data_IF_518420794825
#
_entry.id   IF_518420794825
#
_cell.length_a   1.000
_cell.length_b   1.000
_cell.length_c   1.000
_cell.angle_alpha   90.00
_cell.angle_beta   90.00
_cell.angle_gamma   90.00
#
_symmetry.space_group_name_H-M   'P 1'
#
loop_
_entity.id
_entity.type
_entity.pdbx_description
1 polymer ?
#
# COMPACT_ATOMS: atom_id res chain seq x y z
N UNK A 1 -1.48 1.07 -2.35
CA UNK A 1 -0.64 1.35 -3.58
C UNK A 1 -1.17 2.42 -4.60
N UNK A 2 0.08 2.87 -5.49
CA UNK A 2 -0.01 3.86 -6.28
C UNK A 2 -0.67 4.85 -5.58
N UNK A 3 -0.10 5.62 -4.27
CA UNK A 3 -0.59 6.53 -3.07
C UNK A 3 -0.09 7.86 -3.93
N UNK A 4 0.81 7.84 -3.88
CA UNK A 4 1.57 9.11 -5.25
C UNK A 4 0.63 9.87 -6.15
N UNK A 5 -0.60 8.72 -6.61
CA UNK A 5 -0.99 9.40 -8.19
C UNK A 5 -2.59 9.97 -7.48
N UNK A 6 -2.94 10.14 -6.17
CA UNK A 6 -3.64 10.87 -5.51
C UNK A 6 -3.12 12.18 -5.40
N UNK A 7 -2.32 12.79 -5.59
CA UNK A 7 -1.42 14.20 -5.44
C UNK A 7 -0.54 14.17 -6.00
N UNK A 8 0.28 13.44 -6.81
CA UNK A 8 1.06 14.15 -8.14
C UNK A 8 0.09 14.77 -9.25
N UNK A 9 0.68 15.64 -9.16
CA UNK A 9 0.15 16.96 -10.12
C UNK A 9 -1.21 17.64 -9.63
N UNK A 10 -1.94 17.13 -8.52
CA UNK A 10 -3.07 17.79 -8.47
C UNK A 10 -3.07 18.09 -6.86
N UNK A 11 -1.96 18.05 -5.83
CA UNK A 11 -2.00 19.01 -4.42
C UNK A 11 -1.20 19.98 -4.67
N UNK A 12 -1.68 21.32 -4.60
CA UNK A 12 -1.01 22.65 -4.70
C UNK A 12 -0.48 22.86 -3.53
N UNK A 13 0.46 23.48 -3.68
CA UNK A 13 2.17 23.96 -2.83
C UNK A 13 1.70 24.89 -1.82
N UNK A 14 0.61 25.96 -1.97
CA UNK A 14 0.31 26.81 -1.67
C UNK A 14 -0.99 26.37 -0.71
N UNK A 15 -1.42 25.47 -0.51
CA UNK A 15 -2.70 24.76 -0.18
C UNK A 15 -2.04 24.30 1.63
N UNK A 16 -2.24 24.54 2.71
CA UNK A 16 -1.95 24.56 4.18
C UNK A 16 -2.46 22.71 4.82
N UNK A 17 -2.01 21.88 3.71
CA UNK A 17 -1.70 20.31 4.08
C UNK A 17 -0.54 19.82 3.27
N UNK A 18 -0.05 19.17 4.45
CA UNK A 18 1.17 17.98 4.38
C UNK A 18 0.40 16.63 4.01
N UNK A 19 0.89 16.20 2.99
CA UNK A 19 0.41 14.44 2.56
C UNK A 19 1.75 13.54 2.57
N UNK A 20 1.59 12.24 2.93
CA UNK A 20 2.26 11.20 3.00
C UNK A 20 1.79 10.21 2.55
N UNK A 21 2.57 9.61 1.57
CA UNK A 21 2.07 8.33 0.81
C UNK A 21 3.22 7.11 1.05
N UNK A 22 2.40 5.52 1.13
CA UNK A 22 3.56 4.80 1.22
C UNK A 22 4.02 4.19 0.12
N UNK A 23 3.64 5.04 -1.04
CA UNK A 23 4.41 4.37 -2.48
C UNK A 23 3.95 5.59 -3.40
N UNK A 24 5.04 5.56 -4.64
CA UNK A 24 5.10 6.48 -5.84
C UNK A 24 3.92 6.22 -6.50
N UNK A 25 3.16 7.10 -7.27
CA UNK A 25 2.44 6.68 -8.49
C UNK A 25 1.78 5.31 -8.79
N UNK A 26 3.20 4.72 -9.10
CA UNK A 26 3.44 3.81 -10.18
C UNK A 26 3.81 2.57 -9.28
N UNK A 27 3.98 1.81 -8.16
CA UNK A 27 4.02 0.91 -7.88
C UNK A 27 3.13 0.77 -6.10
N UNK A 28 2.92 -0.56 -5.99
CA UNK A 28 2.30 -1.02 -5.14
C UNK A 28 3.04 -0.46 -3.84
N UNK A 29 2.27 -0.67 -2.59
CA UNK A 29 2.51 -0.38 -1.10
C UNK A 29 2.76 -1.87 -0.77
N UNK A 30 3.02 -2.20 0.57
CA UNK A 30 3.43 -3.58 0.87
C UNK A 30 3.13 -3.85 2.40
N UNK A 31 1.93 -5.02 2.58
CA UNK A 31 1.94 -5.52 3.57
C UNK A 31 2.96 -6.26 4.72
N UNK A 32 2.86 -6.51 6.08
CA UNK A 32 3.83 -7.12 6.56
C UNK A 32 3.14 -7.73 7.66
N UNK A 33 4.50 -8.59 8.35
CA UNK A 33 3.83 -9.78 9.27
C UNK A 33 2.75 -11.07 8.64
N UNK A 34 2.99 -11.07 7.03
CA UNK A 34 2.94 -12.17 6.39
C UNK A 34 3.28 -13.45 7.19
N UNK A 35 1.79 -14.44 6.59
CA UNK A 35 2.50 -15.89 6.56
C UNK A 35 3.44 -16.35 7.55
N UNK A 36 4.24 -17.08 8.20
CA UNK A 36 4.44 -17.76 9.39
C UNK A 36 4.75 -16.36 10.33
N UNK A 37 4.60 -15.07 9.73
CA UNK A 37 4.92 -14.05 10.95
C UNK A 37 3.36 -13.25 11.07
N UNK A 38 2.33 -14.06 10.63
CA UNK A 38 0.86 -13.85 11.24
C UNK A 38 0.48 -14.25 11.96
N UNK A 39 0.97 -13.93 13.45
CA UNK A 39 0.84 -14.97 14.73
C UNK A 39 0.60 -13.90 15.59
N UNK A 40 -0.90 -13.97 16.39
CA UNK A 40 -1.11 -13.69 17.60
C UNK A 40 -1.40 -14.43 18.60
N UNK A 41 -0.66 -14.61 19.58
CA UNK A 41 -0.80 -15.26 21.12
C UNK A 41 -0.54 -16.99 20.57
N UNK A 42 0.50 -16.83 19.56
CA UNK A 42 1.03 -18.18 18.69
C UNK A 42 -0.21 -19.00 17.86
N UNK A 43 -1.08 -17.86 17.93
CA UNK A 43 -2.01 -18.44 16.67
C UNK A 43 -1.55 -17.71 15.53
N UNK A 44 -2.45 -18.91 13.87
CA UNK A 44 -2.07 -18.16 12.94
C UNK A 44 -3.26 -17.11 12.51
N UNK A 45 -3.17 -16.60 11.77
CA UNK A 45 -4.49 -15.43 11.65
C UNK A 45 -4.90 -15.39 10.35
N UNK A 46 -3.66 -16.10 9.54
CA UNK A 46 -4.34 -16.35 8.08
C UNK A 46 -4.79 -14.55 7.42
N UNK A 47 -3.69 -13.94 7.70
CA UNK A 47 -3.71 -12.66 7.19
C UNK A 47 -2.40 -11.71 7.78
N UNK A 48 -2.11 -11.17 6.76
CA UNK A 48 -1.23 -10.01 7.31
C UNK A 48 -1.57 -9.21 8.01
N UNK A 49 -0.60 -8.85 9.15
CA UNK A 49 -1.14 -8.23 10.29
C UNK A 49 -0.96 -6.76 10.69
N UNK A 50 -0.27 -5.81 9.28
CA UNK A 50 -0.11 -4.95 8.96
C UNK A 50 0.59 -4.52 7.78
N UNK A 51 0.80 -2.99 7.15
CA UNK A 51 1.36 -2.42 6.37
C UNK A 51 2.42 -1.91 6.50
N UNK A 52 3.76 -2.10 5.79
CA UNK A 52 5.06 -1.71 5.61
C UNK A 52 5.44 -0.07 6.61
N UNK A 53 4.42 0.53 5.41
CA UNK A 53 4.39 1.92 5.82
C UNK A 53 3.87 2.28 6.93
N UNK A 54 2.58 1.72 7.25
CA UNK A 54 1.66 1.91 8.21
C UNK A 54 2.62 1.99 9.92
N UNK A 55 2.79 0.43 9.96
CA UNK A 55 3.67 -0.19 11.01
C UNK A 55 5.15 0.90 11.05
N UNK A 56 5.66 1.30 10.19
CA UNK A 56 6.60 1.80 10.75
C UNK A 56 6.78 2.94 11.16
N UNK A 57 5.49 4.29 10.65
CA UNK A 57 5.59 5.41 11.26
C UNK A 57 4.52 5.39 12.78
N UNK A 58 3.64 4.33 12.40
CA UNK A 58 3.26 4.52 13.79
C UNK A 58 3.97 3.54 14.75
N UNK A 59 5.32 2.35 14.80
CA UNK A 59 5.89 2.27 15.74
C UNK A 59 6.67 3.21 16.14
N UNK A 60 7.13 4.14 15.23
CA UNK A 60 8.47 5.59 15.55
C UNK A 60 7.53 6.32 16.24
N UNK A 61 6.00 6.82 16.29
CA UNK A 61 5.11 7.35 17.03
C UNK A 61 5.21 7.60 18.20
N UNK A 62 4.86 6.02 18.67
CA UNK A 62 5.24 5.36 19.63
C UNK A 62 6.18 5.60 20.55
N UNK A 63 7.34 6.14 20.38
CA UNK A 63 8.65 6.08 21.05
C UNK A 63 8.34 7.34 21.57
N UNK A 64 8.59 7.44 22.84
CA UNK A 64 8.40 8.32 24.07
C UNK A 64 9.98 8.86 23.84
N UNK A 65 10.35 10.41 23.29
CA UNK A 65 11.25 11.06 23.40
C UNK A 65 11.38 12.35 23.91
N UNK A 66 12.27 12.77 24.34
CA UNK A 66 12.36 13.83 25.04
C UNK A 66 12.20 15.48 24.38
N UNK A 67 12.83 15.11 23.07
CA UNK A 67 12.25 16.28 22.22
C UNK A 67 11.14 15.85 21.46
N UNK A 68 10.47 16.89 20.84
CA UNK A 68 8.82 16.64 19.69
C UNK A 68 9.97 15.78 18.70
N UNK A 69 9.70 15.23 18.13
CA UNK A 69 10.12 14.84 16.34
C UNK A 69 9.35 15.70 15.62
N UNK A 70 9.92 15.73 14.60
CA UNK A 70 9.41 16.46 13.64
C UNK A 70 8.80 16.03 12.16
N UNK A 71 7.78 16.79 11.40
CA UNK A 71 7.49 15.70 10.17
C UNK A 71 8.65 15.48 9.20
N UNK A 72 9.72 16.04 9.10
CA UNK A 72 11.20 15.55 8.37
C UNK A 72 11.91 14.77 8.47
N UNK A 73 11.83 14.34 10.00
CA UNK A 73 12.42 13.69 11.29
C UNK A 73 11.70 12.23 10.63
N UNK A 74 10.57 12.23 10.98
CA UNK A 74 9.59 11.16 10.66
C UNK A 74 9.40 10.74 8.95
N UNK A 75 9.68 11.86 7.93
CA UNK A 75 9.99 10.87 6.69
C UNK A 75 11.18 10.46 6.62
N UNK A 76 11.89 10.95 6.80
CA UNK A 76 13.35 10.68 6.61
C UNK A 76 13.52 8.83 7.26
N UNK A 77 13.01 8.95 8.81
CA UNK A 77 12.76 7.68 9.45
C UNK A 77 12.07 6.28 8.39
N UNK A 78 10.68 7.09 8.27
CA UNK A 78 9.79 5.85 7.80
C UNK A 78 9.90 5.68 6.17
N UNK A 79 10.91 6.25 5.21
CA UNK A 79 11.15 6.59 4.07
C UNK A 79 12.61 5.15 4.23
N UNK A 80 13.39 5.48 5.01
CA UNK A 80 14.43 4.85 4.99
C UNK A 80 13.96 3.06 5.44
N UNK A 81 12.69 3.01 6.66
CA UNK A 81 12.30 1.20 6.76
C UNK A 81 11.48 0.95 5.97
N UNK A 82 10.25 1.98 5.09
CA UNK A 82 9.70 1.52 4.23
C UNK A 82 10.72 1.32 3.29
N UNK A 83 11.02 0.21 2.32
CA UNK A 83 12.39 0.07 1.77
C UNK A 83 11.83 -1.40 0.40
N UNK A 84 10.52 -1.38 0.42
CA UNK A 84 9.85 -1.89 -0.76
C UNK A 84 8.85 -1.34 -1.73
N UNK A 85 8.76 0.09 -1.19
CA UNK A 85 8.19 1.06 -2.19
C UNK A 85 8.70 2.70 -1.64
N UNK A 86 8.25 3.66 -2.54
CA UNK A 86 9.34 4.84 -2.08
C UNK A 86 8.04 5.59 -1.90
N UNK A 87 8.42 6.18 -0.04
CA UNK A 87 7.23 7.48 0.18
C UNK A 87 7.78 8.74 -0.17
N UNK A 88 6.99 9.31 -0.36
CA UNK A 88 6.44 10.54 -1.21
C UNK A 88 6.02 11.38 -0.03
N UNK A 89 5.95 12.29 -0.17
CA UNK A 89 5.80 13.91 0.65
C UNK A 89 4.96 14.65 -0.42
N UNK A 90 3.83 15.73 -0.33
CA UNK A 90 3.21 16.43 -1.40
C UNK A 90 2.96 17.09 -0.68
N UNK A 91 2.32 18.64 -1.35
CA UNK A 91 2.06 19.42 -0.74
C UNK A 91 2.47 20.95 0.09
N UNK A 92 2.54 21.53 0.56
CA UNK A 92 3.37 22.61 2.05
C UNK A 92 4.52 22.01 2.64
N UNK A 93 4.92 20.95 2.07
CA UNK A 93 5.46 19.91 2.65
C UNK A 93 6.95 20.75 3.29
N UNK A 94 7.73 21.67 2.20
CA UNK A 94 8.75 22.26 2.84
C UNK A 94 8.52 23.83 4.02
N UNK A 95 7.43 23.98 3.93
CA UNK A 95 7.10 25.07 5.13
C UNK A 95 6.75 24.11 6.49
N UNK A 96 6.34 22.71 6.61
CA UNK A 96 5.78 22.28 7.39
C UNK A 96 6.91 21.15 7.89
N UNK A 97 8.23 20.96 7.59
CA UNK A 97 9.11 20.09 8.04
C UNK A 97 9.70 20.18 9.21
N UNK A 98 9.64 21.20 10.01
CA UNK A 98 9.91 21.56 11.37
C UNK A 98 8.66 21.56 12.18
N UNK A 99 7.60 21.45 11.81
CA UNK A 99 6.26 21.12 12.75
C UNK A 99 6.76 20.14 13.62
N UNK A 100 6.40 20.11 15.13
CA UNK A 100 6.00 18.87 15.77
C UNK A 100 4.98 18.53 14.89
N UNK A 101 5.19 17.06 15.04
CA UNK A 101 4.19 15.58 14.77
C UNK A 101 3.19 15.67 16.12
N UNK A 102 3.38 15.68 16.89
CA UNK A 102 2.73 16.30 18.08
C UNK A 102 1.27 17.41 18.22
N UNK A 103 1.82 17.92 17.64
CA UNK A 103 0.33 19.28 17.35
C UNK A 103 -0.39 18.14 16.51
N UNK A 104 -0.30 17.43 15.71
CA UNK A 104 -0.98 16.58 15.22
C UNK A 104 -1.78 15.20 15.15
N UNK A 105 -0.87 14.73 15.89
CA UNK A 105 -0.89 13.16 16.65
C UNK A 105 -1.08 13.18 18.34
N UNK A 106 -1.00 14.49 19.34
CA UNK A 106 -1.30 14.70 20.45
C UNK A 106 0.44 14.35 21.18
N UNK A 107 0.31 14.62 22.21
CA UNK A 107 1.62 14.23 22.54
C UNK A 107 1.64 12.40 23.19
N UNK A 108 2.84 12.31 23.44
CA UNK A 108 3.12 10.66 24.06
C UNK A 108 2.15 10.76 25.05
N UNK A 109 1.29 9.61 25.43
CA UNK A 109 0.32 9.62 26.73
C UNK A 109 1.25 9.46 27.78
N UNK A 110 1.11 10.21 29.03
CA UNK A 110 1.51 10.15 29.94
C UNK A 110 1.90 8.85 30.63
N UNK A 111 0.94 7.70 30.07
CA UNK A 111 0.91 6.59 30.49
C UNK A 111 1.74 5.64 29.61
N UNK A 112 2.43 6.28 29.01
CA UNK A 112 3.58 5.92 27.92
C UNK A 112 5.05 6.38 28.24
N UNK A 113 4.99 7.69 28.64
CA UNK A 113 6.00 8.42 29.64
C UNK A 113 6.51 7.71 30.76
N UNK A 114 5.19 7.26 31.46
CA UNK A 114 5.42 6.43 32.64
C UNK A 114 5.64 5.19 32.22
N UNK A 115 5.61 4.30 31.46
CA UNK A 115 5.82 3.04 31.35
C UNK A 115 7.41 2.51 31.04
N UNK A 116 8.28 4.04 30.77
CA UNK A 116 9.89 3.63 30.76
C UNK A 116 9.92 3.14 29.16
N UNK A 117 10.98 2.91 29.06
CA UNK A 117 11.20 2.09 27.74
C UNK A 117 10.60 0.84 27.70
N UNK A 118 9.52 0.77 26.90
CA UNK A 118 8.63 -0.33 26.91
C UNK A 118 9.50 -1.85 26.75
N UNK A 119 9.48 -2.74 27.11
CA UNK A 119 10.10 -3.71 27.58
C UNK A 119 9.84 -4.81 26.33
N UNK A 120 8.41 -4.65 25.48
CA UNK A 120 9.13 -5.36 24.52
C UNK A 120 9.85 -5.16 23.33
N UNK A 121 10.17 -6.02 22.94
CA UNK A 121 11.51 -6.33 21.73
C UNK A 121 11.22 -5.38 21.12
N UNK A 122 12.08 -4.22 20.29
CA UNK A 122 11.76 -3.75 18.96
C UNK A 122 11.32 -4.53 17.99
N UNK A 123 10.44 -4.70 17.54
CA UNK A 123 10.19 -5.36 15.85
C UNK A 123 11.74 -5.40 15.16
N UNK A 124 12.23 -6.04 14.78
CA UNK A 124 13.23 -6.12 14.10
C UNK A 124 12.97 -5.54 12.40
N UNK A 125 13.71 -4.61 12.49
CA UNK A 125 13.09 -4.24 10.70
C UNK A 125 13.89 -5.05 9.79
N UNK A 126 14.30 -6.55 10.02
CA UNK A 126 14.15 -7.22 9.25
C UNK A 126 13.15 -7.97 8.97
N UNK A 127 12.45 -8.69 10.27
CA UNK A 127 11.22 -9.36 9.58
C UNK A 127 10.26 -8.58 9.11
N UNK A 128 9.89 -7.21 9.48
CA UNK A 128 9.18 -6.46 8.63
C UNK A 128 9.31 -6.42 7.09
N UNK A 129 10.83 -6.39 6.54
CA UNK A 129 10.74 -6.66 5.14
C UNK A 129 11.06 -7.77 4.70
N UNK A 130 11.36 -8.89 5.27
CA UNK A 130 11.57 -10.56 5.01
C UNK A 130 9.76 -11.23 5.22
N UNK A 131 8.67 -10.81 5.85
CA UNK A 131 7.51 -10.92 5.79
C UNK A 131 6.45 -10.18 4.95
N UNK A 132 7.56 -9.17 4.10
CA UNK A 132 6.82 -8.30 3.24
C UNK A 132 6.21 -8.49 2.05
N UNK A 133 5.26 -8.59 1.72
CA UNK A 133 3.73 -9.20 0.60
C UNK A 133 3.32 -7.82 -0.10
N UNK A 134 3.56 -7.79 -1.47
CA UNK A 134 2.69 -6.68 -2.24
C UNK A 134 1.37 -6.78 -2.07
N UNK A 135 0.70 -5.63 -1.81
CA UNK A 135 -0.85 -5.30 -1.42
C UNK A 135 -1.11 -6.27 -2.62
N UNK A 136 -1.31 -5.80 -3.70
CA UNK A 136 -2.09 -7.02 -4.84
C UNK A 136 -1.81 -8.02 -4.55
N UNK A 137 -0.65 -8.79 -3.90
CA UNK A 137 -0.24 -10.47 -4.06
C UNK A 137 -1.03 -10.86 -2.60
N UNK A 138 -1.78 -10.25 -1.80
CA UNK A 138 -1.54 -10.59 -0.17
C UNK A 138 -2.40 -11.51 -0.46
N UNK A 139 -3.65 -11.73 -0.44
CA UNK A 139 -5.06 -12.88 -1.17
C UNK A 139 -3.93 -14.30 -1.84
N UNK A 140 -3.25 -13.63 -3.27
CA UNK A 140 -2.70 -15.07 -3.72
C UNK A 140 -1.69 -15.50 -2.77
N UNK A 141 -0.92 -14.86 -2.35
CA UNK A 141 -0.11 -15.28 -0.97
C UNK A 141 -0.71 -16.11 0.30
N UNK A 142 -1.70 -15.54 0.94
CA UNK A 142 -2.68 -16.04 1.64
C UNK A 142 -3.25 -17.44 0.82
N UNK A 143 -3.77 -17.80 -0.25
CA UNK A 143 -4.23 -18.60 -0.64
C UNK A 143 -2.77 -20.20 -0.64
N UNK A 144 -1.97 -19.09 -1.11
CA UNK A 144 -0.82 -20.42 -1.55
C UNK A 144 -0.41 -20.81 -0.32
N UNK A 145 -0.33 -19.72 1.18
CA UNK A 145 0.25 -20.72 2.19
C UNK A 145 -0.89 -21.81 2.81
N UNK A 146 -2.37 -21.06 2.27
CA UNK A 146 -3.26 -22.65 2.78
C UNK A 146 -3.15 -23.86 2.35
N UNK A 147 -2.54 -23.45 0.81
CA UNK A 147 -2.79 -24.73 0.34
C UNK A 147 -1.36 -25.77 0.59
N UNK A 148 -0.09 -25.02 0.36
CA UNK A 148 0.71 -25.59 1.35
C UNK A 148 0.96 -26.15 2.50
N UNK A 149 0.03 -25.19 3.77
CA UNK A 149 -0.04 -26.14 4.94
C UNK A 149 -1.28 -27.11 5.51
N UNK A 150 -1.98 -27.56 4.68
CA UNK A 150 -3.40 -27.81 4.49
C UNK A 150 -4.03 -29.19 3.59
N UNK A 151 -2.89 -29.09 2.32
CA UNK A 151 -2.70 -29.60 0.84
C UNK A 151 -4.15 -30.00 0.83
N UNK A 152 -5.25 -29.53 0.91
CA UNK A 152 -6.62 -30.15 0.57
C UNK A 152 -7.05 -29.93 -0.48
N UNK A 153 -7.93 -30.24 -1.04
CA UNK A 153 -8.43 -30.37 -2.53
C UNK A 153 -9.56 -28.59 -2.88
N UNK A 154 -10.09 -28.41 -1.30
CA UNK A 154 -10.58 -27.16 -1.09
C UNK A 154 -9.47 -26.08 -1.28
N UNK A 155 -8.79 -26.13 -0.55
CA UNK A 155 -7.34 -25.37 -0.80
C UNK A 155 -6.72 -25.15 -1.77
N UNK A 156 -6.45 -26.36 -2.72
CA UNK A 156 -6.26 -26.07 -4.21
C UNK A 156 -7.38 -25.31 -5.06
N UNK A 157 -8.39 -25.78 -5.19
CA UNK A 157 -9.46 -24.89 -5.65
C UNK A 157 -9.13 -23.63 -5.51
N UNK A 158 -9.40 -22.98 -4.11
CA UNK A 158 -9.50 -21.67 -4.42
C UNK A 158 -8.79 -20.96 -4.53
N UNK A 159 -7.24 -21.87 -4.72
CA UNK A 159 -6.33 -21.21 -4.75
C UNK A 159 -6.31 -21.01 -6.89
N UNK A 160 -7.03 -21.83 -7.36
CA UNK A 160 -6.56 -22.15 -8.57
C UNK A 160 -7.64 -21.40 -8.97
N UNK A 161 -8.94 -21.15 -8.53
CA UNK A 161 -9.83 -19.88 -8.48
C UNK A 161 -9.58 -18.54 -8.80
N UNK A 162 -8.73 -18.35 -7.78
CA UNK A 162 -8.47 -16.82 -7.66
C UNK A 162 -6.85 -16.57 -8.85
N UNK A 163 -6.47 -17.67 -9.28
CA UNK A 163 -4.99 -17.86 -10.32
C UNK A 163 -5.94 -17.18 -11.52
N UNK A 164 -7.18 -17.85 -11.75
CA UNK A 164 -8.05 -17.68 -13.21
C UNK A 164 -8.86 -16.34 -12.98
N UNK A 165 -9.40 -16.52 -11.78
CA UNK A 165 -9.93 -14.53 -12.19
C UNK A 165 -9.20 -13.95 -12.39
N UNK A 166 -7.53 -13.91 -12.37
CA UNK A 166 -7.03 -12.70 -12.27
C UNK A 166 -5.97 -12.83 -14.16
N UNK A 167 -6.38 -14.00 -14.44
CA UNK A 167 -6.01 -14.38 -15.39
C UNK A 167 -7.40 -13.78 -16.53
N UNK A 168 -8.35 -14.09 -16.56
CA UNK A 168 -9.87 -13.71 -16.81
C UNK A 168 -9.32 -12.05 -16.81
N UNK A 169 -9.14 -10.99 -15.85
CA UNK A 169 -9.60 -9.94 -16.02
C UNK A 169 -8.05 -9.20 -16.97
N UNK A 170 -6.80 -9.89 -16.95
CA UNK A 170 -6.22 -9.39 -17.46
C UNK A 170 -5.90 -9.54 -18.84
N UNK A 171 -6.99 -10.46 -19.47
CA UNK A 171 -7.50 -11.34 -20.66
C UNK A 171 -8.25 -10.00 -21.19
N UNK A 172 -9.52 -10.03 -20.29
CA UNK A 172 -10.28 -9.08 -20.64
C UNK A 172 -10.22 -7.60 -20.72
N UNK A 173 -8.88 -7.26 -20.02
CA UNK A 173 -8.04 -5.94 -20.22
C UNK A 173 -7.19 -6.06 -21.67
N UNK A 174 -6.79 -6.95 -22.05
CA UNK A 174 -6.21 -6.75 -23.55
C UNK A 174 -7.47 -6.43 -24.79
N UNK A 175 -8.14 -7.47 -24.25
CA UNK A 175 -9.07 -7.90 -25.58
C UNK A 175 -9.85 -6.25 -25.83
N UNK A 176 -10.21 -5.30 -24.79
CA UNK A 176 -10.78 -4.40 -24.74
C UNK A 176 -10.11 -3.52 -25.54
N UNK A 177 -8.32 -3.21 -25.13
CA UNK A 177 -7.44 -2.37 -25.67
C UNK A 177 -7.40 -3.19 -27.27
N UNK A 178 -7.28 -4.20 -27.45
CA UNK A 178 -7.32 -4.29 -28.93
C UNK A 178 -8.18 -4.13 -29.84
N UNK A 179 -9.68 -4.22 -28.90
CA UNK A 179 -10.70 -3.67 -29.69
C UNK A 179 -10.27 -2.40 -30.28
N UNK A 180 -10.28 -1.50 -29.27
CA UNK A 180 -10.32 0.07 -29.26
C UNK A 180 -9.33 0.64 -29.81
N UNK A 181 -7.57 0.04 -29.78
CA UNK A 181 -6.71 0.51 -30.99
C UNK A 181 -6.85 -0.29 -32.11
N UNK A 182 -7.57 -1.81 -32.77
CA UNK A 182 -7.58 -2.18 -33.75
C UNK A 182 -6.14 -2.87 -34.15
N UNK A 183 -4.76 -3.26 -32.87
CA UNK A 183 -3.80 -3.33 -33.57
C UNK A 183 -3.41 -3.92 -31.77
N UNK A 184 -2.84 -4.91 -32.29
CA UNK A 184 -2.60 -6.05 -31.17
C UNK A 184 -1.19 -5.54 -30.36
N UNK A 185 -0.32 -5.26 -31.47
CA UNK A 185 0.71 -4.46 -30.29
C UNK A 185 1.09 -2.98 -30.00
N UNK A 186 -0.15 -2.31 -30.08
CA UNK A 186 -0.43 -0.97 -29.53
C UNK A 186 -1.13 -1.84 -28.29
N UNK A 187 -1.92 -2.39 -28.28
CA UNK A 187 -3.23 -2.68 -26.99
C UNK A 187 -2.17 -3.55 -26.14
N UNK A 188 -1.16 -4.48 -26.90
CA UNK A 188 -0.03 -4.86 -25.90
C UNK A 188 0.97 -3.75 -25.15
N UNK A 189 1.43 -2.95 -26.05
CA UNK A 189 2.12 -1.71 -25.34
C UNK A 189 1.73 -0.80 -24.39
N UNK A 190 0.08 -0.78 -24.85
CA UNK A 190 -0.59 0.11 -23.83
C UNK A 190 -1.12 -0.95 -22.69
N UNK A 191 -1.41 -2.04 -22.45
CA UNK A 191 -1.73 -2.53 -20.95
C UNK A 191 -0.56 -2.83 -20.20
N UNK A 192 0.50 -3.15 -20.99
CA UNK A 192 2.21 -3.40 -20.60
C UNK A 192 2.77 -1.95 -19.83
N UNK A 193 1.98 -0.67 -20.62
CA UNK A 193 2.70 0.39 -20.30
C UNK A 193 2.74 0.75 -18.73
N UNK A 194 4.03 1.28 -17.97
CA UNK A 194 4.30 1.72 -16.92
C UNK A 194 2.89 3.12 -16.58
N UNK A 195 2.44 3.71 -15.82
CA UNK A 195 1.87 4.58 -15.59
C UNK A 195 2.56 5.91 -16.15
N UNK A 196 1.99 6.76 -16.91
CA UNK A 196 2.40 7.77 -17.54
C UNK A 196 3.22 8.64 -16.41
N UNK A 197 4.66 9.26 -17.07
CA UNK A 197 5.44 10.14 -16.11
C UNK A 197 5.15 11.41 -15.58
N UNK A 198 3.73 11.97 -15.90
CA UNK A 198 2.90 13.10 -15.46
C UNK A 198 1.70 12.68 -14.94
N UNK A 199 1.22 12.01 -14.03
CA UNK A 199 -0.72 11.80 -14.24
C UNK A 199 -1.22 13.41 -14.52
N UNK A 200 -1.75 13.55 -15.78
CA UNK A 200 -2.68 14.54 -15.51
C UNK A 200 -4.01 14.00 -15.88
N UNK A 201 -4.75 14.51 -15.04
CA UNK A 201 -5.85 14.36 -14.61
C UNK A 201 -7.20 15.11 -15.19
N UNK A 202 -6.76 15.11 -16.79
CA UNK A 202 -6.90 16.41 -17.69
C UNK A 202 -8.95 16.15 -17.32
N UNK A 203 -9.67 14.70 -17.12
CA UNK A 203 -11.01 13.84 -17.40
C UNK A 203 -11.29 13.41 -17.01
N UNK A 204 -11.56 13.54 -15.16
CA UNK A 204 -11.90 12.85 -14.34
C UNK A 204 -13.23 12.03 -14.52
N UNK A 205 -14.31 12.76 -15.49
CA UNK A 205 -15.73 12.75 -15.57
C UNK A 205 -15.57 11.26 -16.42
N UNK A 206 -14.54 10.95 -17.25
CA UNK A 206 -14.19 10.17 -18.73
C UNK A 206 -13.35 8.86 -17.93
N UNK A 207 -13.03 9.41 -16.76
CA UNK A 207 -12.16 7.66 -16.15
C UNK A 207 -13.27 6.97 -15.17
N UNK A 208 -14.35 8.07 -14.94
CA UNK A 208 -15.29 7.69 -13.66
C UNK A 208 -16.78 6.59 -14.52
N UNK A 209 -16.76 7.55 -15.75
CA UNK A 209 -17.93 6.47 -16.89
C UNK A 209 -17.01 5.35 -17.26
N UNK A 210 -15.99 5.44 -17.36
CA UNK A 210 -15.68 4.32 -18.10
C UNK A 210 -15.31 3.23 -17.21
N UNK A 211 -15.24 3.41 -15.91
CA UNK A 211 -15.18 2.72 -14.65
C UNK A 211 -16.50 2.17 -14.28
N UNK A 212 -17.78 2.59 -14.29
CA UNK A 212 -18.75 2.62 -14.17
C UNK A 212 -19.85 1.54 -15.31
N UNK A 213 -19.47 2.08 -16.32
CA UNK A 213 -19.72 1.46 -17.82
C UNK A 213 -19.05 -0.32 -17.62
N UNK A 214 -17.85 -0.29 -17.31
CA UNK A 214 -16.85 -1.74 -16.96
C UNK A 214 -17.54 -2.28 -16.10
N UNK A 215 -17.49 -1.72 -15.31
CA UNK A 215 -18.39 -2.58 -14.01
C UNK A 215 -19.81 -2.88 -14.12
N UNK A 216 -20.93 -2.29 -15.09
CA UNK A 216 -21.75 -2.70 -15.23
C UNK A 216 -22.32 -3.46 -16.47
N UNK A 217 -21.27 -3.55 -17.35
CA UNK A 217 -21.03 -4.60 -18.55
C UNK A 217 -20.46 -5.91 -18.13
N UNK A 218 -19.26 -5.79 -17.83
CA UNK A 218 -18.28 -6.95 -17.08
C UNK A 218 -18.22 -7.90 -15.77
N UNK A 219 -19.35 -7.34 -15.02
CA UNK A 219 -19.32 -7.76 -13.68
C UNK A 219 -18.48 -7.42 -12.88
N UNK A 220 -18.35 -6.39 -12.03
CA UNK A 220 -17.74 -5.91 -10.76
C UNK A 220 -18.53 -6.07 -9.37
N UNK A 221 -18.52 -7.06 -8.79
CA UNK A 221 -19.02 -7.07 -7.31
C UNK A 221 -18.21 -6.53 -6.45
N UNK A 222 -18.28 -5.62 -5.82
CA UNK A 222 -17.68 -5.28 -4.52
C UNK A 222 -17.73 -6.48 -3.55
N UNK A 223 -17.41 -7.41 -3.09
CA UNK A 223 -17.11 -8.51 -2.38
C UNK A 223 -15.87 -8.05 -1.03
#
# INVERSE_FOLDING_TARGET
CESGSMFEGLLPKDLPVYALTAANARESSWGTFCGSDARVGGKDIRSCLGDLFSVNWMMDSEKSTATPETFLQQFTKVKTLTNKSHVMRYGMFKAMEDEPISEFMGPPSAAFAAAGPSSTPAIEPALLFNSAVSSRDVTLHQLYQDYLDFGTDEASERLTEEIRKRQEVKRLGFQIAESYMQDAKKAADLVAAPAPEEFIWTQPDCHERAVEEFGTTCGWTES
#
